data_IF_129681978284
#
_entry.id   IF_129681978284
#
_cell.length_a   1.000
_cell.length_b   1.000
_cell.length_c   1.000
_cell.angle_alpha   90.00
_cell.angle_beta   90.00
_cell.angle_gamma   90.00
#
_symmetry.space_group_name_H-M   'P 1'
#
loop_
_entity.id
_entity.type
_entity.pdbx_description
1 polymer ?
#
# COMPACT_ATOMS: atom_id res chain seq x y z
N UNK A 1 -3.23 -4.64 -15.76
CA UNK A 1 -2.96 -3.04 -15.48
C UNK A 1 -2.95 -2.67 -14.24
N UNK A 2 -2.10 -1.68 -13.88
CA UNK A 2 -2.16 -1.43 -12.48
C UNK A 2 -2.57 -0.03 -12.19
N UNK A 3 -3.51 -0.07 -10.90
CA UNK A 3 -4.31 0.93 -10.41
C UNK A 3 -3.36 1.91 -9.21
N UNK A 4 -3.84 3.21 -9.54
CA UNK A 4 -2.85 4.05 -8.40
C UNK A 4 -3.12 4.58 -7.32
N UNK A 5 -2.64 4.36 -5.42
CA UNK A 5 -3.18 4.55 -4.85
C UNK A 5 -2.47 5.04 -4.18
N UNK A 6 -2.96 6.50 -3.77
CA UNK A 6 -2.32 7.63 -2.77
C UNK A 6 -2.46 7.22 -1.40
N UNK A 7 -1.16 6.99 -0.56
CA UNK A 7 -0.87 6.25 1.11
C UNK A 7 -0.50 7.75 1.27
N UNK A 8 -0.62 7.32 2.91
CA UNK A 8 0.35 8.41 3.71
C UNK A 8 1.77 8.51 3.38
N UNK A 9 2.49 9.84 3.51
CA UNK A 9 3.35 10.26 3.62
C UNK A 9 3.99 9.62 4.62
N UNK A 10 3.75 9.24 5.71
CA UNK A 10 4.49 8.97 7.31
C UNK A 10 4.24 7.13 6.83
N UNK A 11 4.25 6.47 5.97
CA UNK A 11 4.80 5.03 5.83
C UNK A 11 6.32 5.48 6.00
N UNK A 12 7.18 4.77 6.60
CA UNK A 12 8.37 5.05 6.87
C UNK A 12 9.37 3.94 5.41
N UNK A 13 10.04 4.62 4.71
CA UNK A 13 10.64 4.03 3.77
C UNK A 13 11.37 2.85 3.86
N UNK A 14 12.02 2.61 5.42
CA UNK A 14 11.81 1.27 5.85
C UNK A 14 11.47 -0.03 5.73
N UNK A 15 10.04 0.38 5.61
CA UNK A 15 9.11 -0.45 5.62
C UNK A 15 8.74 -1.05 3.73
N UNK A 16 8.67 0.25 3.02
CA UNK A 16 8.92 0.33 1.10
C UNK A 16 9.88 -0.59 1.11
N UNK A 17 11.13 -0.62 1.49
CA UNK A 17 12.16 -1.60 1.02
C UNK A 17 12.12 -2.94 1.57
N UNK A 18 11.47 -2.91 2.89
CA UNK A 18 11.70 -4.18 3.62
C UNK A 18 10.58 -4.78 2.52
N UNK A 19 9.53 -4.20 2.62
CA UNK A 19 8.53 -5.10 1.46
C UNK A 19 8.64 -5.08 -0.19
N UNK A 20 9.84 -3.92 -0.35
CA UNK A 20 10.58 -5.02 -1.84
C UNK A 20 11.41 -6.24 -1.60
N UNK A 21 11.88 -6.88 -0.56
CA UNK A 21 12.77 -7.69 -0.38
C UNK A 21 11.98 -8.83 -0.01
N UNK A 22 10.38 -8.90 0.57
CA UNK A 22 9.25 -9.87 0.94
C UNK A 22 8.45 -10.15 0.52
N UNK A 23 8.01 -9.17 -0.47
CA UNK A 23 6.95 -9.21 -1.29
C UNK A 23 5.65 -8.98 -0.79
N UNK A 24 5.75 -8.56 0.64
CA UNK A 24 4.19 -8.44 1.68
C UNK A 24 5.02 -6.84 2.06
N UNK A 25 3.80 -6.19 2.17
CA UNK A 25 3.37 -4.88 2.33
C UNK A 25 2.34 -5.07 3.71
N UNK A 26 2.77 -4.89 5.00
CA UNK A 26 1.58 -4.10 6.05
C UNK A 26 1.01 -3.10 6.07
N UNK A 27 0.14 -2.38 5.58
CA UNK A 27 -0.30 -0.98 5.96
C UNK A 27 -1.21 -0.62 6.87
N UNK A 28 -0.68 0.17 7.76
CA UNK A 28 -1.93 0.18 8.91
C UNK A 28 -3.05 2.00 8.36
N UNK A 29 -4.33 1.76 9.38
CA UNK A 29 -4.89 2.32 9.07
C UNK A 29 -5.06 4.42 8.16
N UNK A 30 -4.03 4.50 9.05
CA UNK A 30 -3.55 5.44 9.29
C UNK A 30 -2.50 5.87 7.87
N UNK A 31 -1.75 5.04 8.03
CA UNK A 31 -0.79 5.22 6.68
C UNK A 31 -1.68 5.17 5.56
N UNK A 32 -2.81 4.55 5.60
CA UNK A 32 -3.45 4.11 4.02
C UNK A 32 -4.92 5.67 4.19
N UNK A 33 -4.15 6.83 5.18
CA UNK A 33 -4.63 7.82 4.54
C UNK A 33 -3.88 8.61 3.41
N UNK A 34 -5.02 9.69 2.14
CA UNK A 34 -4.17 9.77 1.36
C UNK A 34 -3.30 11.43 1.62
N UNK A 35 -2.43 11.59 1.94
CA UNK A 35 -1.68 12.06 2.44
C UNK A 35 -0.14 12.39 1.53
N UNK A 36 0.48 11.40 0.72
CA UNK A 36 1.14 11.68 -0.64
C UNK A 36 2.11 10.60 -1.11
N UNK A 37 2.38 9.84 -0.54
CA UNK A 37 2.97 8.85 -1.16
C UNK A 37 1.97 7.84 -2.70
N UNK A 38 2.58 7.51 -3.51
CA UNK A 38 1.70 6.89 -4.52
C UNK A 38 2.37 5.38 -4.70
N UNK A 39 1.23 3.98 -4.30
CA UNK A 39 1.50 3.20 -4.92
C UNK A 39 0.72 3.12 -5.92
N UNK A 40 1.28 1.79 -6.54
CA UNK A 40 1.05 1.26 -8.07
C UNK A 40 0.46 -0.24 -7.66
N UNK A 41 -0.58 -0.54 -7.48
CA UNK A 41 -1.28 -1.81 -7.31
C UNK A 41 -1.99 -2.69 -8.31
N UNK A 42 -1.71 -3.89 -8.24
CA UNK A 42 -3.11 -4.72 -9.04
C UNK A 42 -4.24 -4.57 -8.79
N UNK A 43 -5.35 -4.55 -9.81
CA UNK A 43 -6.79 -4.14 -9.36
C UNK A 43 -7.16 -5.02 -8.36
N UNK A 44 -6.64 -6.15 -7.86
CA UNK A 44 -6.99 -7.39 -6.73
C UNK A 44 -6.35 -6.57 -5.52
N UNK A 45 -5.53 -5.90 -5.31
CA UNK A 45 -4.96 -5.45 -4.17
C UNK A 45 -5.31 -4.18 -3.90
N UNK A 46 -5.92 -3.50 -5.17
CA UNK A 46 -6.16 -2.36 -4.99
C UNK A 46 -7.63 -2.20 -4.06
N UNK A 47 -8.14 -3.16 -4.62
CA UNK A 47 -10.00 -3.20 -3.97
C UNK A 47 -9.96 -3.76 -2.40
N UNK A 48 -8.98 -4.99 -2.65
CA UNK A 48 -8.71 -5.12 -0.49
C UNK A 48 -8.25 -3.92 -0.14
N UNK A 49 -7.36 -2.91 -0.54
CA UNK A 49 -6.97 -1.64 0.28
C UNK A 49 -8.20 -0.68 0.50
N UNK A 50 -9.04 -0.47 -0.41
CA UNK A 50 -10.51 0.19 -0.77
C UNK A 50 -11.38 -0.17 0.40
N UNK A 51 -11.31 -1.56 0.73
CA UNK A 51 -12.26 -1.81 1.31
C UNK A 51 -11.82 -1.90 2.67
N UNK A 52 -10.44 -2.14 3.21
CA UNK A 52 -9.88 -1.51 4.19
C UNK A 52 -9.68 -0.39 4.40
N UNK A 53 -9.18 0.50 3.85
CA UNK A 53 -9.53 1.82 3.99
C UNK A 53 -10.93 2.70 4.41
N UNK A 54 -11.99 2.07 3.76
CA UNK A 54 -13.09 2.35 4.09
C UNK A 54 -13.87 1.67 5.41
N UNK A 55 -13.38 0.40 6.05
CA UNK A 55 -13.18 -0.05 7.08
C UNK A 55 -12.38 0.72 8.27
N UNK A 56 -11.91 1.44 8.25
CA UNK A 56 -11.11 2.34 9.24
C UNK A 56 -9.80 1.29 9.79
N UNK A 57 -9.31 0.01 8.67
CA UNK A 57 -8.42 -0.95 9.25
C UNK A 57 -7.07 -0.83 8.14
N UNK A 58 -6.14 -1.37 8.85
CA UNK A 58 -4.71 -2.15 8.36
C UNK A 58 -5.18 -2.74 7.35
N UNK A 59 -4.27 -3.18 6.23
CA UNK A 59 -4.11 -4.37 5.06
C UNK A 59 -3.02 -5.02 5.34
N UNK A 60 -2.59 -6.02 4.76
CA UNK A 60 -1.78 -7.00 4.06
C UNK A 60 -1.77 -6.88 3.21
N UNK A 61 -0.78 -6.78 2.08
CA UNK A 61 -0.78 -6.78 0.78
C UNK A 61 0.44 -7.45 0.20
N UNK A 62 0.49 -8.12 -0.77
CA UNK A 62 1.41 -9.36 -1.49
C UNK A 62 1.42 -8.14 -2.61
N UNK A 63 2.79 -7.30 -2.57
CA UNK A 63 3.35 -6.56 -3.65
C UNK A 63 4.64 -7.28 -4.33
N UNK A 64 4.87 -6.40 -5.56
CA UNK A 64 5.77 -7.08 -6.10
C UNK A 64 6.63 -5.71 -6.72
N UNK A 65 7.92 -5.50 -6.87
CA UNK A 65 8.98 -5.23 -6.94
C UNK A 65 8.28 -3.41 -7.92
N UNK A 66 7.53 -4.25 -8.35
CA UNK A 66 7.08 -3.04 -9.40
C UNK A 66 6.59 -1.83 -9.26
N UNK A 67 5.14 -2.42 -8.12
CA UNK A 67 4.65 -1.81 -7.40
C UNK A 67 4.46 -0.51 -6.51
N UNK A 68 5.83 -0.38 -5.80
CA UNK A 68 6.17 0.03 -5.24
C UNK A 68 7.51 1.11 -5.75
N UNK A 69 7.04 2.62 -6.26
CA UNK A 69 7.82 3.53 -6.83
C UNK A 69 8.53 4.29 -5.91
#
# INVERSE_FOLDING_TARGET
MYRELTISSDVPAAKLTKALKTEKLSITADELKSSGSVLHLYPASYEKVLKARKAGRGVRLDITRHEIK
#
